data_IF_884722406938
#
_entry.id   IF_884722406938
#
_cell.length_a   1.000
_cell.length_b   1.000
_cell.length_c   1.000
_cell.angle_alpha   90.00
_cell.angle_beta   90.00
_cell.angle_gamma   90.00
#
_symmetry.space_group_name_H-M   'P 1'
#
loop_
_entity.id
_entity.type
_entity.pdbx_description
1 polymer ?
#
# COMPACT_ATOMS: atom_id res chain seq x y z
N UNK A 1 -8.27 12.98 -4.59
CA UNK A 1 -9.11 12.27 -3.60
C UNK A 1 -8.59 12.51 -2.04
N UNK A 2 -9.41 12.98 -1.42
CA UNK A 2 -9.12 13.02 0.19
C UNK A 2 -9.91 12.04 1.08
N UNK A 3 -9.57 10.90 1.29
CA UNK A 3 -10.00 10.55 2.71
C UNK A 3 -10.04 10.84 4.35
N UNK A 4 -11.17 10.88 5.12
CA UNK A 4 -10.89 10.80 6.68
C UNK A 4 -10.39 9.48 6.52
N UNK A 5 -10.07 10.18 8.11
CA UNK A 5 -9.42 8.74 9.01
C UNK A 5 -11.12 8.22 9.56
N UNK A 6 -10.97 6.46 9.08
CA UNK A 6 -12.18 5.83 9.79
C UNK A 6 -13.38 6.12 8.71
N UNK A 7 -13.42 6.53 7.29
CA UNK A 7 -14.00 6.57 6.41
C UNK A 7 -15.70 5.88 6.58
N UNK A 8 -16.85 6.27 6.74
CA UNK A 8 -18.00 5.90 6.79
C UNK A 8 -18.12 4.56 5.34
N UNK A 9 -19.07 3.70 5.33
CA UNK A 9 -19.55 2.73 4.42
C UNK A 9 -19.66 3.33 3.42
N UNK A 10 -20.38 4.51 3.35
CA UNK A 10 -20.68 5.65 2.21
C UNK A 10 -19.41 6.22 1.52
N UNK A 11 -18.69 7.26 2.47
CA UNK A 11 -17.08 7.09 1.88
C UNK A 11 -16.44 6.37 1.33
N UNK A 12 -16.46 5.51 1.22
CA UNK A 12 -16.25 4.37 0.95
C UNK A 12 -16.64 3.71 -0.39
N UNK A 13 -17.75 4.18 -0.69
CA UNK A 13 -18.03 3.63 -1.48
C UNK A 13 -18.10 4.94 -2.59
N UNK A 14 -18.17 6.21 -2.26
CA UNK A 14 -17.51 7.56 -3.21
C UNK A 14 -16.19 7.09 -3.44
N UNK A 15 -15.42 7.45 -2.70
CA UNK A 15 -14.17 6.90 -3.18
C UNK A 15 -14.04 5.63 -4.02
N UNK A 16 -14.56 4.85 -4.26
CA UNK A 16 -14.34 3.57 -4.95
C UNK A 16 -15.10 4.18 -6.22
N UNK A 17 -16.18 4.87 -6.98
CA UNK A 17 -16.52 5.41 -7.32
C UNK A 17 -15.88 6.57 -7.95
N UNK A 18 -14.95 7.20 -7.33
CA UNK A 18 -13.81 8.13 -7.63
C UNK A 18 -12.71 7.73 -7.92
N UNK A 19 -12.93 6.12 -8.28
CA UNK A 19 -11.52 5.69 -8.87
C UNK A 19 -10.48 5.27 -7.87
N UNK A 20 -10.70 4.78 -6.61
CA UNK A 20 -9.83 4.16 -5.38
C UNK A 20 -10.37 2.80 -6.08
N UNK A 21 -9.41 2.15 -6.19
CA UNK A 21 -9.19 -0.03 -6.55
C UNK A 21 -9.86 -0.19 -5.23
N UNK A 22 -10.53 -1.52 -4.97
CA UNK A 22 -10.76 -2.45 -4.07
C UNK A 22 -9.68 -3.37 -3.94
N UNK A 23 -9.36 -3.62 -3.04
CA UNK A 23 -8.30 -4.99 -2.24
C UNK A 23 -9.01 -6.37 -3.27
N UNK A 24 -10.04 -6.67 -3.46
CA UNK A 24 -10.26 -7.55 -4.52
C UNK A 24 -9.85 -7.37 -5.93
N UNK A 25 -9.26 -6.17 -6.38
CA UNK A 25 -8.77 -5.73 -7.65
C UNK A 25 -7.27 -5.66 -7.63
N UNK A 26 -6.74 -6.41 -6.57
CA UNK A 26 -5.49 -5.71 -5.98
C UNK A 26 -4.47 -7.20 -6.23
N UNK A 27 -3.71 -7.52 -7.25
CA UNK A 27 -2.65 -8.77 -7.79
C UNK A 27 -1.57 -9.14 -6.89
N UNK A 28 -1.46 -9.94 -6.55
CA UNK A 28 -0.14 -9.86 -5.92
C UNK A 28 1.31 -9.61 -7.01
N UNK A 29 1.92 -9.32 -5.95
CA UNK A 29 3.52 -8.55 -6.96
C UNK A 29 3.27 -7.67 -7.97
N UNK A 30 1.91 -7.11 -7.92
CA UNK A 30 1.81 -5.88 -8.77
C UNK A 30 1.95 -4.36 -8.23
N UNK A 31 2.51 -3.73 -9.11
CA UNK A 31 2.44 -2.51 -8.91
C UNK A 31 1.38 -1.77 -9.04
N UNK A 32 1.51 -0.49 -8.65
CA UNK A 32 -0.06 0.36 -8.43
C UNK A 32 0.23 1.81 -8.54
N UNK A 33 -0.36 3.22 -8.64
CA UNK A 33 -0.43 4.31 -8.32
C UNK A 33 -1.38 4.18 -7.92
N UNK A 34 -0.74 5.68 -6.96
CA UNK A 34 -2.17 6.20 -5.83
C UNK A 34 -1.18 7.23 -5.06
N UNK A 35 -1.61 7.55 -3.92
CA UNK A 35 -1.19 8.50 -2.85
C UNK A 35 -0.92 8.48 -1.84
N UNK A 36 0.17 8.23 -0.97
CA UNK A 36 -0.18 8.87 0.45
C UNK A 36 1.10 9.53 0.64
N UNK A 37 1.46 10.12 2.10
CA UNK A 37 2.95 10.98 2.33
C UNK A 37 4.10 10.89 1.75
N UNK A 38 4.11 9.82 1.84
CA UNK A 38 5.82 9.09 1.10
C UNK A 38 5.96 8.40 -0.44
N UNK A 39 4.54 8.15 -0.73
CA UNK A 39 5.05 7.24 -2.29
C UNK A 39 3.79 7.61 -3.06
N UNK A 40 3.61 7.39 -4.67
CA UNK A 40 3.02 7.44 -5.84
C UNK A 40 2.91 6.07 -6.17
N UNK A 41 4.34 5.19 -5.95
CA UNK A 41 4.15 4.03 -6.07
C UNK A 41 4.09 3.02 -4.98
N UNK A 42 3.34 2.06 -5.19
CA UNK A 42 3.87 1.02 -4.13
C UNK A 42 3.35 -0.89 -5.10
N UNK A 43 3.84 -1.62 -4.46
CA UNK A 43 3.86 -3.31 -5.00
C UNK A 43 2.78 -3.68 -3.93
N UNK A 44 1.83 -4.30 -3.94
CA UNK A 44 0.94 -5.39 -3.08
C UNK A 44 1.46 -6.10 -3.31
N UNK A 45 1.05 -6.97 -1.83
CA UNK A 45 1.40 -8.17 -1.73
C UNK A 45 0.79 -9.09 -0.62
N UNK A 46 -0.47 -9.75 -1.32
CA UNK A 46 -1.14 -10.47 -0.58
C UNK A 46 -1.23 -11.01 0.19
N UNK A 47 0.05 -11.45 0.69
CA UNK A 47 -0.07 -12.91 1.67
C UNK A 47 0.18 -11.69 2.89
N UNK A 48 1.01 -10.35 3.19
CA UNK A 48 1.33 -9.26 4.19
C UNK A 48 0.17 -8.48 4.22
N UNK A 49 -0.62 -8.63 3.28
CA UNK A 49 -2.32 -7.82 2.86
C UNK A 49 -1.71 -6.41 3.41
N UNK A 50 -0.95 -6.23 2.35
CA UNK A 50 -0.36 -4.52 2.63
C UNK A 50 0.35 -4.09 0.87
N UNK A 51 0.28 -2.94 0.61
CA UNK A 51 1.41 -1.55 0.07
C UNK A 51 2.96 -1.96 0.52
N UNK A 52 3.93 -2.16 -0.32
CA UNK A 52 4.90 -2.37 0.42
C UNK A 52 5.75 -1.10 -0.60
N UNK A 53 6.82 -0.28 -0.44
CA UNK A 53 7.06 1.11 -1.35
C UNK A 53 8.42 1.76 -0.68
N UNK A 54 8.91 2.11 -1.69
CA UNK A 54 10.18 3.06 -1.05
C UNK A 54 10.62 4.43 -0.54
N UNK A 55 10.77 4.64 0.77
CA UNK A 55 10.30 5.67 1.59
C UNK A 55 12.05 5.96 1.98
N UNK A 56 12.32 7.63 1.43
CA UNK A 56 13.44 8.49 1.49
C UNK A 56 12.98 9.45 2.79
N UNK A 57 13.98 8.83 3.51
CA UNK A 57 14.44 9.78 4.82
C UNK A 57 15.74 9.81 5.23
N UNK A 58 15.99 11.05 5.69
CA UNK A 58 17.32 11.41 5.60
C UNK A 58 18.75 11.06 5.06
N UNK A 59 18.04 11.38 3.71
CA UNK A 59 19.02 10.86 2.83
C UNK A 59 19.07 8.97 2.12
N UNK A 60 18.44 8.55 3.52
CA UNK A 60 18.77 7.01 3.58
C UNK A 60 16.96 6.42 2.52
N UNK A 61 17.46 5.88 1.99
CA UNK A 61 15.70 4.80 1.37
C UNK A 61 16.03 3.54 1.93
N UNK A 62 14.65 3.26 2.33
CA UNK A 62 14.39 1.50 2.83
C UNK A 62 12.89 1.43 2.68
N UNK A 63 12.47 -0.11 2.81
CA UNK A 63 11.11 -0.42 2.71
C UNK A 63 10.70 0.01 3.48
N UNK A 64 9.23 0.43 3.02
CA UNK A 64 8.19 0.84 3.93
C UNK A 64 6.51 -0.05 4.26
N UNK A 65 5.98 -0.61 4.77
CA UNK A 65 4.38 -1.07 4.67
C UNK A 65 3.77 -0.41 4.71
N UNK A 66 2.96 0.09 4.12
CA UNK A 66 0.96 0.69 3.97
C UNK A 66 0.09 0.22 3.92
N UNK A 67 -1.10 0.49 4.41
CA UNK A 67 -2.48 -0.13 4.34
C UNK A 67 -3.43 0.25 3.22
N UNK A 68 -4.24 -0.46 2.85
CA UNK A 68 -5.27 -0.10 2.09
C UNK A 68 -6.24 0.35 3.27
N UNK A 69 -6.83 1.39 2.41
CA UNK A 69 -8.60 2.37 3.69
C UNK A 69 -9.17 1.33 4.10
N UNK A 70 -8.87 0.22 4.18
CA UNK A 70 -10.15 -0.84 4.41
C UNK A 70 -9.68 -1.26 5.95
N UNK A 71 -8.35 -1.27 6.09
CA UNK A 71 -7.63 -1.98 7.18
C UNK A 71 -6.87 -1.36 8.13
N UNK A 72 -7.34 0.23 7.92
CA UNK A 72 -6.50 0.90 8.83
C UNK A 72 -7.22 2.21 8.59
N UNK A 73 -7.69 2.23 9.95
CA UNK A 73 -8.48 3.46 11.21
C UNK A 73 -7.97 4.63 11.34
N UNK A 74 -6.62 4.31 11.92
CA UNK A 74 -5.99 5.40 12.63
C UNK A 74 -4.96 6.20 11.87
N UNK A 75 -3.94 5.80 11.23
CA UNK A 75 -2.87 5.84 10.47
C UNK A 75 -2.87 6.19 8.49
N UNK A 76 -1.51 6.62 8.52
CA UNK A 76 -1.84 6.80 7.10
C UNK A 76 -2.24 5.88 5.81
N UNK A 77 -2.59 5.74 5.14
CA UNK A 77 -3.04 4.95 3.91
C UNK A 77 -2.42 5.13 2.23
N UNK A 78 -2.24 4.01 1.62
CA UNK A 78 -2.15 4.66 0.55
C UNK A 78 -3.95 4.08 -0.23
N UNK A 79 -3.91 5.41 -1.20
CA UNK A 79 -5.16 5.41 -2.19
C UNK A 79 -4.72 5.19 -3.35
N UNK A 80 -4.93 3.64 -3.40
CA UNK A 80 -4.70 3.37 -4.63
C UNK A 80 -5.56 3.13 -6.01
N UNK A 81 -5.02 3.55 -7.06
CA UNK A 81 -6.15 4.03 -8.12
C UNK A 81 -5.45 3.35 -9.63
N UNK A 82 -4.98 2.66 -10.24
CA UNK A 82 -4.46 1.83 -11.03
C UNK A 82 -2.91 0.99 -10.86
N UNK A 83 -2.95 0.29 -11.70
CA UNK A 83 -1.70 -0.77 -12.48
C UNK A 83 -0.79 0.64 -12.96
N UNK A 84 0.33 0.32 -12.40
CA UNK A 84 1.39 0.81 -13.18
C UNK A 84 2.77 0.07 -13.39
N UNK A 85 3.21 0.65 -14.43
CA UNK A 85 4.91 0.26 -14.49
C UNK A 85 5.59 0.79 -12.84
N UNK A 86 6.81 0.05 -12.83
CA UNK A 86 7.12 0.64 -11.29
C UNK A 86 8.46 2.17 -11.51
N UNK A 87 8.69 1.90 -12.78
CA UNK A 87 9.92 2.86 -13.01
C UNK A 87 11.25 3.22 -11.96
N UNK A 88 11.27 4.15 -11.48
CA UNK A 88 12.89 4.26 -10.86
C UNK A 88 12.14 3.55 -9.21
N UNK A 89 10.76 3.25 -9.11
CA UNK A 89 10.33 2.47 -7.49
C UNK A 89 10.38 0.83 -8.11
N UNK A 90 11.09 0.48 -8.46
CA UNK A 90 11.62 -1.37 -8.49
C UNK A 90 11.77 -1.77 -7.45
N UNK A 91 11.29 -2.70 -6.88
CA UNK A 91 11.95 -3.51 -5.53
C UNK A 91 12.29 -4.99 -6.17
N UNK A 92 13.83 -5.53 -6.05
CA UNK A 92 13.52 -6.60 -6.63
C UNK A 92 13.12 -7.65 -5.80
N UNK A 93 12.53 -8.72 -6.03
CA UNK A 93 11.47 -9.86 -5.78
C UNK A 93 11.93 -10.14 -4.64
N UNK A 94 12.92 -10.59 -4.50
CA UNK A 94 13.83 -10.81 -3.28
C UNK A 94 13.31 -10.31 -2.43
N UNK A 95 13.96 -8.64 -2.00
CA UNK A 95 13.91 -7.91 -1.57
C UNK A 95 11.80 -7.95 -0.73
N UNK A 96 11.67 -7.48 -1.91
CA UNK A 96 9.84 -7.60 -1.66
C UNK A 96 9.25 -8.52 -0.88
N UNK A 97 9.90 -10.29 -1.19
CA UNK A 97 9.16 -11.03 -0.39
C UNK A 97 9.96 -11.40 1.06
N UNK A 98 11.35 -10.63 1.16
CA UNK A 98 11.93 -11.31 2.61
C UNK A 98 11.08 -9.52 3.18
N UNK A 99 11.13 -8.72 3.07
CA UNK A 99 10.39 -7.58 3.50
C UNK A 99 9.03 -8.12 3.83
N UNK A 100 8.61 -9.08 2.90
CA UNK A 100 6.94 -9.08 3.49
C UNK A 100 6.83 -10.79 4.58
N UNK A 101 7.66 -11.15 4.48
CA UNK A 101 7.88 -12.08 5.92
C UNK A 101 8.46 -11.96 7.06
N UNK A 102 8.95 -11.01 6.90
CA UNK A 102 9.29 -9.97 8.20
C UNK A 102 8.22 -9.23 8.86
N UNK A 103 7.10 -8.61 8.31
CA UNK A 103 6.13 -8.10 8.53
C UNK A 103 5.14 -9.37 8.90
N UNK A 104 4.88 -10.15 8.40
CA UNK A 104 3.96 -11.36 8.76
C UNK A 104 4.57 -11.89 10.05
N UNK A 105 5.87 -12.17 10.24
CA UNK A 105 6.62 -12.83 11.68
C UNK A 105 5.96 -11.93 12.80
N UNK A 106 5.86 -10.86 12.32
CA UNK A 106 5.85 -9.59 13.47
C UNK A 106 4.65 -9.44 13.93
N UNK A 107 3.45 -10.15 13.29
CA UNK A 107 2.21 -9.78 13.53
C UNK A 107 1.75 -11.75 14.42
N UNK A 108 2.50 -12.38 14.13
CA UNK A 108 2.35 -13.79 14.80
C UNK A 108 3.01 -14.07 16.34
N UNK A 109 3.16 -12.57 16.15
CA UNK A 109 4.29 -13.15 17.71
C UNK A 109 3.43 -12.35 19.04
N UNK A 110 1.97 -12.12 19.11
CA UNK A 110 0.89 -11.49 19.65
C UNK A 110 -0.32 -12.17 19.99
#
# INVERSE_FOLDING_TARGET
MRLPKSPSPEQMAAAYAAGLLRKEQLEHGRYYAGRCRHARVARWHAGADCFIHWRSKFGSRFLERIKHPVDENYFDVFLVTGATEPGDEVIPDAEFEQFAQSIIAQQSTV
#
